data_IF_241518248871
#
_entry.id   IF_241518248871
#
_cell.length_a   1.000
_cell.length_b   1.000
_cell.length_c   1.000
_cell.angle_alpha   90.00
_cell.angle_beta   90.00
_cell.angle_gamma   90.00
#
_symmetry.space_group_name_H-M   'P 1'
#
loop_
_entity.id
_entity.type
_entity.pdbx_description
1 polymer ?
#
# COMPACT_ATOMS: atom_id res chain seq x y z
N UNK A 1 14.52 -10.97 13.84
CA UNK A 1 14.66 -10.69 12.38
C UNK A 1 13.38 -9.11 12.71
N UNK A 2 13.64 -8.47 11.66
CA UNK A 2 12.75 -6.97 11.74
C UNK A 2 11.86 -7.62 10.73
N UNK A 3 10.25 -7.26 11.21
CA UNK A 3 9.88 -7.27 10.20
C UNK A 3 9.10 -6.45 8.95
N UNK A 4 8.66 -6.90 8.26
CA UNK A 4 8.42 -6.28 6.52
C UNK A 4 7.52 -5.38 6.95
N UNK A 5 7.86 -3.64 6.91
CA UNK A 5 7.02 -2.48 7.18
C UNK A 5 5.83 -2.83 6.05
N UNK A 6 4.39 -2.98 5.93
CA UNK A 6 3.46 -2.69 5.03
C UNK A 6 2.83 -1.82 4.96
N UNK A 7 2.40 -0.54 4.33
CA UNK A 7 1.50 0.54 4.08
C UNK A 7 0.60 0.16 3.37
N UNK A 8 -0.47 0.16 4.05
CA UNK A 8 -2.02 0.23 3.35
C UNK A 8 -2.38 1.35 2.73
N UNK A 9 -3.05 1.49 1.54
CA UNK A 9 -3.32 2.92 1.21
C UNK A 9 -3.81 2.86 -0.42
N UNK A 10 -4.34 4.11 -0.56
CA UNK A 10 -5.28 4.51 -2.29
C UNK A 10 -4.20 5.17 -2.90
N UNK A 11 -4.07 6.55 -2.13
CA UNK A 11 -3.04 7.51 -2.97
C UNK A 11 -3.45 8.05 -3.88
N UNK A 12 -5.22 8.07 -3.75
CA UNK A 12 -5.86 8.76 -5.57
C UNK A 12 -5.36 10.62 -5.52
N UNK A 13 -4.66 11.09 -4.96
CA UNK A 13 -4.61 12.46 -5.35
C UNK A 13 -3.34 12.72 -5.99
N UNK A 14 -2.87 13.75 -7.41
CA UNK A 14 -1.78 13.49 -8.01
C UNK A 14 -0.25 14.16 -7.34
N UNK A 15 -0.50 13.85 -5.94
CA UNK A 15 0.70 13.62 -5.93
C UNK A 15 1.05 13.11 -4.00
N UNK A 16 2.31 13.07 -3.85
CA UNK A 16 2.05 12.44 -2.23
C UNK A 16 2.15 13.84 -1.05
N UNK A 17 1.25 14.06 -0.86
CA UNK A 17 0.78 14.86 0.38
C UNK A 17 1.85 14.70 1.54
N UNK A 18 2.05 15.73 2.42
CA UNK A 18 2.98 15.67 3.45
C UNK A 18 2.42 14.87 4.59
N UNK A 19 1.22 14.27 4.75
CA UNK A 19 0.74 13.07 5.52
C UNK A 19 1.17 11.62 4.84
N UNK A 20 1.15 11.84 3.65
CA UNK A 20 1.66 10.19 3.03
C UNK A 20 2.93 10.23 2.76
N UNK A 21 3.85 11.42 3.37
CA UNK A 21 5.60 11.40 3.36
C UNK A 21 5.92 11.12 4.71
N UNK A 22 5.60 11.75 5.33
CA UNK A 22 5.44 11.26 6.87
C UNK A 22 5.23 9.66 7.52
N UNK A 23 4.16 9.33 6.72
CA UNK A 23 4.04 8.09 6.87
C UNK A 23 4.99 7.04 6.41
N UNK A 24 4.81 7.15 5.23
CA UNK A 24 6.38 6.27 4.34
C UNK A 24 7.49 6.67 5.02
N UNK A 25 7.78 7.64 5.44
CA UNK A 25 9.34 8.25 5.83
C UNK A 25 9.59 7.71 7.33
N UNK A 26 8.44 7.48 8.20
CA UNK A 26 8.27 6.89 9.60
C UNK A 26 8.67 5.05 9.07
N UNK A 27 7.57 4.74 8.30
CA UNK A 27 7.64 3.33 8.17
C UNK A 27 9.13 2.84 7.40
N UNK A 28 9.93 3.36 6.52
CA UNK A 28 11.46 3.10 5.97
C UNK A 28 12.22 3.76 7.32
N UNK A 29 12.11 4.10 8.27
CA UNK A 29 13.20 3.92 9.30
C UNK A 29 13.27 2.99 10.16
N UNK A 30 11.62 2.72 10.48
CA UNK A 30 11.54 2.03 11.44
C UNK A 30 12.00 0.53 10.69
N UNK A 31 11.77 -0.15 9.94
CA UNK A 31 11.86 -1.18 8.75
C UNK A 31 12.81 -1.23 7.73
N UNK A 32 13.82 -2.14 7.47
CA UNK A 32 14.72 -2.25 6.21
C UNK A 32 14.18 -2.42 5.19
N UNK A 33 12.84 -2.92 4.95
CA UNK A 33 12.45 -3.20 3.82
C UNK A 33 10.54 -3.03 4.02
N UNK A 34 10.14 -1.65 2.92
CA UNK A 34 9.16 -1.49 2.93
C UNK A 34 8.20 -1.76 1.61
N UNK A 35 7.10 -2.19 2.24
CA UNK A 35 5.87 -2.66 1.27
C UNK A 35 4.52 -1.70 1.27
N UNK A 36 4.59 -0.94 0.00
CA UNK A 36 3.14 -0.33 -0.12
C UNK A 36 2.26 -1.43 -1.12
N UNK A 37 1.06 -1.48 -0.17
CA UNK A 37 0.12 -2.11 -0.85
C UNK A 37 -1.06 -0.91 -1.36
N UNK A 38 -1.29 -0.88 -2.85
CA UNK A 38 -1.97 0.02 -3.14
C UNK A 38 -3.68 -1.07 -3.60
N UNK A 39 -4.89 -0.13 -2.78
CA UNK A 39 -6.09 -0.46 -3.04
C UNK A 39 -6.30 -0.11 -4.58
N UNK A 40 -6.92 -1.10 -5.38
CA UNK A 40 -7.36 -0.97 -6.80
C UNK A 40 -8.88 -1.13 -6.72
N UNK A 41 -9.41 -0.17 -6.79
CA UNK A 41 -10.95 -0.02 -7.68
C UNK A 41 -11.20 -1.04 -8.97
N UNK A 42 -12.62 -1.24 -8.82
CA UNK A 42 -13.04 -2.19 -10.33
C UNK A 42 -13.30 -1.15 -11.15
N UNK A 43 -13.61 0.07 -10.07
CA UNK A 43 -13.99 0.97 -11.43
C UNK A 43 -13.03 2.07 -11.02
N UNK A 44 -12.33 2.38 -12.37
CA UNK A 44 -11.41 3.38 -12.76
C UNK A 44 -11.87 4.70 -13.47
N UNK A 45 -10.79 5.81 -13.21
CA UNK A 45 -11.67 6.95 -13.52
C UNK A 45 -12.67 7.53 -13.02
N UNK A 46 -13.35 7.07 -12.03
CA UNK A 46 -14.45 7.44 -10.81
C UNK A 46 -13.54 8.55 -10.10
N UNK A 47 -14.41 9.89 -9.56
CA UNK A 47 -14.40 11.16 -8.58
C UNK A 47 -14.05 10.68 -7.44
N UNK A 48 -13.74 9.35 -6.76
CA UNK A 48 -13.25 8.33 -6.09
C UNK A 48 -11.75 8.15 -6.21
N UNK A 49 -12.17 7.05 -7.82
CA UNK A 49 -10.44 6.71 -7.73
C UNK A 49 -10.40 7.25 -9.09
N UNK A 50 -9.77 8.42 -9.42
CA UNK A 50 -8.85 9.17 -11.07
C UNK A 50 -7.98 8.71 -11.34
N UNK A 51 -6.83 8.01 -10.62
CA UNK A 51 -5.73 7.47 -11.27
C UNK A 51 -5.82 5.68 -11.03
N UNK A 52 -4.97 5.57 -12.23
CA UNK A 52 -4.95 4.00 -11.72
C UNK A 52 -3.78 3.83 -11.18
N UNK A 53 -3.40 2.11 -11.00
CA UNK A 53 -2.11 1.49 -10.17
C UNK A 53 -0.63 2.33 -10.49
N UNK A 54 -0.65 2.15 -11.92
CA UNK A 54 0.93 2.28 -12.74
C UNK A 54 1.11 4.01 -12.55
N UNK A 55 0.04 4.62 -12.48
CA UNK A 55 0.47 6.66 -11.99
C UNK A 55 0.75 6.82 -10.64
N UNK A 56 0.40 6.16 -9.89
CA UNK A 56 0.43 5.90 -8.45
C UNK A 56 1.75 5.34 -7.82
N UNK A 57 1.66 3.95 -8.84
CA UNK A 57 3.40 3.69 -8.36
C UNK A 57 4.39 4.45 -8.67
N UNK A 58 4.18 4.82 -10.48
CA UNK A 58 5.28 5.98 -10.84
C UNK A 58 5.83 7.27 -9.86
N UNK A 59 3.98 7.70 -9.38
CA UNK A 59 4.36 8.77 -8.15
C UNK A 59 4.99 8.53 -6.79
N UNK A 60 4.84 7.35 -6.42
CA UNK A 60 5.51 6.68 -5.71
C UNK A 60 7.17 6.66 -5.58
N UNK A 61 7.53 5.73 -6.51
CA UNK A 61 9.00 5.83 -6.96
C UNK A 61 9.58 6.78 -7.35
N UNK A 62 9.22 7.87 -7.68
CA UNK A 62 9.82 8.92 -8.16
C UNK A 62 10.32 9.73 -6.20
N UNK A 63 9.93 9.42 -5.59
CA UNK A 63 10.35 10.11 -3.71
C UNK A 63 11.03 8.62 -3.60
N UNK A 64 10.39 7.50 -3.81
CA UNK A 64 10.67 6.70 -2.52
C UNK A 64 11.04 5.19 -3.57
N UNK A 65 12.66 4.63 -4.46
CA UNK A 65 12.90 4.23 -5.39
C UNK A 65 12.59 2.68 -5.08
N UNK A 66 13.21 2.81 -3.78
CA UNK A 66 12.85 1.44 -2.63
C UNK A 66 11.89 0.67 -2.64
N UNK A 67 11.41 1.09 -2.31
CA UNK A 67 9.86 0.51 -1.63
C UNK A 67 9.18 -0.18 -2.58
N UNK A 68 8.50 -1.14 -2.38
CA UNK A 68 7.64 -2.70 -3.28
C UNK A 68 6.24 -1.79 -3.13
N UNK A 69 6.19 -1.81 -4.11
CA UNK A 69 4.54 -1.36 -4.69
C UNK A 69 3.84 -2.51 -5.11
N UNK A 70 3.11 -3.17 -4.32
CA UNK A 70 1.71 -4.28 -4.89
C UNK A 70 0.34 -3.38 -5.41
N UNK A 71 -0.30 -4.46 -6.01
CA UNK A 71 -1.65 -4.08 -6.61
C UNK A 71 -2.42 -5.08 -5.33
N UNK A 72 -3.88 -4.19 -4.68
CA UNK A 72 -4.52 -5.37 -4.09
C UNK A 72 -6.06 -4.89 -4.96
N UNK A 73 -6.54 -5.57 -5.13
CA UNK A 73 -7.96 -5.67 -6.15
C UNK A 73 -8.62 -5.12 -4.84
N UNK A 74 -9.63 -4.31 -4.93
CA UNK A 74 -10.67 -4.36 -3.97
C UNK A 74 -12.26 -5.66 -4.11
N UNK A 75 -12.41 -5.49 -2.64
CA UNK A 75 -13.24 -6.91 -2.57
C UNK A 75 -14.21 -5.85 -1.93
N UNK A 76 -15.47 -6.75 -2.09
CA UNK A 76 -16.99 -6.36 -1.30
C UNK A 76 -17.24 -7.13 0.28
N UNK A 77 -16.22 -7.74 0.18
CA UNK A 77 -16.63 -8.84 1.53
C UNK A 77 -15.03 -8.55 2.14
N UNK A 78 -14.94 -8.04 3.50
CA UNK A 78 -13.79 -8.08 4.39
C UNK A 78 -12.92 -9.34 4.81
N UNK A 79 -13.50 -10.17 5.09
CA UNK A 79 -13.04 -11.39 5.37
C UNK A 79 -11.82 -12.55 3.66
N UNK A 80 -12.56 -11.77 2.61
CA UNK A 80 -12.40 -12.17 1.55
C UNK A 80 -11.09 -10.90 1.06
N UNK A 81 -11.10 -9.58 1.19
CA UNK A 81 -10.06 -8.82 0.76
C UNK A 81 -8.98 -8.77 1.60
N UNK A 82 -9.34 -9.16 3.15
CA UNK A 82 -8.51 -10.06 4.09
C UNK A 82 -7.33 -11.22 4.20
N UNK A 83 -7.95 -12.05 3.45
CA UNK A 83 -7.79 -13.16 2.46
C UNK A 83 -6.39 -12.82 1.25
N UNK A 84 -6.77 -12.06 0.61
CA UNK A 84 -6.38 -11.29 -0.67
C UNK A 84 -4.86 -10.73 -0.12
N UNK A 85 -5.09 -10.06 1.02
CA UNK A 85 -3.76 -9.51 1.46
C UNK A 85 -2.86 -10.26 1.86
N UNK A 86 -3.20 -11.11 2.47
CA UNK A 86 -2.50 -12.02 3.05
C UNK A 86 -1.58 -13.17 2.26
N UNK A 87 -2.37 -13.28 1.52
CA UNK A 87 -2.07 -14.30 0.14
C UNK A 87 -1.32 -13.74 -0.80
N UNK A 88 -1.29 -12.02 -0.71
CA UNK A 88 -0.35 -11.33 -1.73
C UNK A 88 0.58 -11.54 -1.43
N UNK A 89 0.85 -11.19 0.25
CA UNK A 89 2.09 -10.83 1.26
C UNK A 89 2.72 -12.26 1.39
N UNK A 90 2.26 -13.33 1.12
CA UNK A 90 3.04 -14.57 1.51
C UNK A 90 3.81 -14.33 0.06
N UNK A 91 3.00 -14.85 -1.33
CA UNK A 91 3.49 -14.86 -1.83
C UNK A 91 4.39 -14.33 -2.34
N UNK A 92 4.58 -12.90 -2.27
CA UNK A 92 5.49 -11.70 -2.96
C UNK A 92 6.63 -12.34 -1.44
N UNK A 93 6.25 -12.31 -0.16
CA UNK A 93 7.82 -12.66 0.92
C UNK A 93 7.63 -13.92 1.27
N UNK A 94 7.57 -14.93 0.52
CA UNK A 94 7.58 -15.99 1.93
C UNK A 94 8.34 -16.26 2.93
N UNK A 95 7.58 -16.74 3.97
CA UNK A 95 8.51 -16.79 5.56
C UNK A 95 8.57 -15.47 6.42
N UNK A 96 8.30 -14.09 5.52
CA UNK A 96 8.07 -13.36 5.99
C UNK A 96 7.23 -12.81 7.32
N UNK A 97 7.44 -11.81 8.04
CA UNK A 97 6.41 -11.31 9.32
C UNK A 97 6.34 -10.09 8.75
N UNK A 98 5.08 -9.22 9.16
CA UNK A 98 4.57 -8.55 8.34
C UNK A 98 4.22 -7.35 9.70
N UNK A 99 4.39 -6.01 9.83
CA UNK A 99 3.49 -4.96 10.47
C UNK A 99 2.75 -4.14 9.63
N UNK A 100 1.70 -4.11 9.60
CA UNK A 100 0.96 -3.91 9.42
C UNK A 100 0.99 -1.67 9.55
N UNK A 101 0.49 -0.73 8.81
CA UNK A 101 0.38 0.50 9.18
C UNK A 101 -0.73 1.20 8.02
N UNK A 102 -1.41 1.78 8.38
CA UNK A 102 -2.50 3.07 7.82
C UNK A 102 -2.77 3.82 8.43
N UNK A 103 -3.32 5.05 7.36
CA UNK A 103 -3.98 6.20 7.89
C UNK A 103 -4.93 6.01 9.11
N UNK A 104 -4.85 7.26 10.16
CA UNK A 104 -6.24 6.89 11.22
C UNK A 104 -7.45 6.37 10.58
N UNK A 105 -8.09 5.36 11.29
CA UNK A 105 -9.37 4.93 11.34
C UNK A 105 -9.32 4.00 9.57
N UNK A 106 -7.86 3.27 9.44
CA UNK A 106 -7.90 3.08 7.77
C UNK A 106 -7.84 1.01 8.20
N UNK A 107 -7.91 0.97 9.00
CA UNK A 107 -8.33 -0.23 10.08
C UNK A 107 -9.41 -0.71 10.70
N UNK A 108 -10.02 -1.88 9.88
CA UNK A 108 -11.69 -2.58 10.13
C UNK A 108 -11.20 -3.39 11.93
#
# INVERSE_FOLDING_TARGET
MKLIGVIIARFQSPYLHEGHRILIDSVTRHHNKTVIVLGVSPVLGSRKNPLDFHTREKMIKQYYPDVVVLPLPDHPLDNKWSQNLDNLLSNAFPGAGFKLYGIRNSFI
#
